data_IF_174522599799
#
_entry.id   IF_174522599799
#
_cell.length_a   1.000
_cell.length_b   1.000
_cell.length_c   1.000
_cell.angle_alpha   90.00
_cell.angle_beta   90.00
_cell.angle_gamma   90.00
#
_symmetry.space_group_name_H-M   'P 1'
#
loop_
_entity.id
_entity.type
_entity.pdbx_description
1 polymer ?
#
# COMPACT_ATOMS: atom_id res chain seq x y z
N UNK A 1 -30.91 -15.79 -56.21
CA UNK A 1 -31.42 -15.80 -54.68
C UNK A 1 -30.08 -15.18 -54.28
N UNK A 2 -29.92 -13.96 -53.90
CA UNK A 2 -28.38 -13.37 -53.62
C UNK A 2 -28.93 -11.95 -52.53
N UNK A 3 -28.76 -12.77 -51.29
CA UNK A 3 -28.92 -11.61 -50.39
C UNK A 3 -27.46 -11.83 -50.17
N UNK A 4 -26.82 -11.33 -50.26
CA UNK A 4 -25.77 -9.87 -49.41
C UNK A 4 -25.10 -9.84 -48.09
N UNK A 5 -24.07 -9.84 -48.21
CA UNK A 5 -22.92 -10.12 -47.55
C UNK A 5 -22.63 -8.95 -46.55
N UNK A 6 -23.50 -8.20 -45.88
CA UNK A 6 -23.39 -6.90 -45.15
C UNK A 6 -24.08 -7.21 -44.13
N UNK A 7 -23.33 -7.91 -43.05
CA UNK A 7 -23.11 -8.26 -41.21
C UNK A 7 -22.10 -6.63 -41.05
N UNK A 8 -21.78 -6.08 -41.59
CA UNK A 8 -21.47 -4.80 -40.68
C UNK A 8 -21.45 -4.38 -39.51
N UNK A 9 -20.36 -5.27 -38.83
CA UNK A 9 -19.82 -4.99 -37.37
C UNK A 9 -20.43 -3.36 -36.87
N UNK A 10 -21.60 -2.94 -36.73
CA UNK A 10 -21.44 -1.58 -36.42
C UNK A 10 -21.09 -1.48 -34.95
N UNK A 11 -19.81 -1.09 -34.92
CA UNK A 11 -18.87 -0.85 -33.69
C UNK A 11 -20.37 0.21 -32.82
N UNK A 12 -20.63 -0.54 -31.33
CA UNK A 12 -21.26 0.74 -31.01
C UNK A 12 -20.64 1.91 -30.59
N UNK A 13 -21.02 3.07 -30.40
CA UNK A 13 -20.27 4.48 -30.96
C UNK A 13 -20.11 4.64 -29.63
N UNK A 14 -20.89 4.47 -28.64
CA UNK A 14 -20.23 4.46 -27.18
C UNK A 14 -19.28 3.31 -26.38
N UNK A 15 -18.70 2.49 -27.18
CA UNK A 15 -17.43 1.68 -26.96
C UNK A 15 -16.28 2.42 -27.22
N UNK A 16 -16.68 2.93 -28.67
CA UNK A 16 -15.56 4.32 -29.29
C UNK A 16 -15.17 5.13 -28.61
N UNK A 17 -16.30 6.34 -28.08
CA UNK A 17 -16.18 6.98 -26.86
C UNK A 17 -15.30 6.64 -25.90
N UNK A 18 -15.99 5.27 -24.98
CA UNK A 18 -14.86 4.46 -24.03
C UNK A 18 -13.44 4.36 -24.20
N UNK A 19 -13.10 3.77 -25.18
CA UNK A 19 -12.11 3.66 -25.50
C UNK A 19 -10.95 5.16 -25.44
N UNK A 20 -11.63 5.74 -26.49
CA UNK A 20 -11.08 7.03 -26.42
C UNK A 20 -10.64 7.77 -25.04
N UNK A 21 -11.74 7.87 -24.17
CA UNK A 21 -11.72 8.43 -22.78
C UNK A 21 -10.98 7.52 -22.11
N UNK A 22 -10.77 6.49 -22.32
CA UNK A 22 -9.60 5.81 -21.69
C UNK A 22 -7.80 5.86 -21.66
N UNK A 23 -8.03 6.17 -23.22
CA UNK A 23 -6.32 6.09 -23.55
C UNK A 23 -5.86 7.43 -23.43
N UNK A 24 -7.15 8.57 -23.39
CA UNK A 24 -6.76 9.75 -22.93
C UNK A 24 -6.27 10.49 -21.56
N UNK A 25 -7.11 9.38 -20.87
CA UNK A 25 -6.91 9.23 -19.07
C UNK A 25 -5.16 8.39 -19.15
N UNK A 26 -5.16 7.43 -19.68
CA UNK A 26 -3.72 6.81 -19.91
C UNK A 26 -2.88 7.22 -20.12
N UNK A 27 -2.94 7.83 -21.23
CA UNK A 27 -1.95 9.34 -21.47
C UNK A 27 -1.33 10.44 -20.90
N UNK A 28 -2.31 10.74 -20.09
CA UNK A 28 -2.68 11.75 -18.93
C UNK A 28 -1.43 10.78 -17.89
N UNK A 29 -1.96 10.21 -17.13
CA UNK A 29 -1.65 9.58 -15.94
C UNK A 29 0.06 9.69 -16.29
N UNK A 30 0.51 8.95 -17.73
CA UNK A 30 1.96 8.54 -18.12
C UNK A 30 2.41 9.67 -17.99
N UNK A 31 1.77 11.05 -18.58
CA UNK A 31 2.85 12.05 -18.56
C UNK A 31 2.89 12.60 -17.26
N UNK A 32 2.00 12.64 -16.16
CA UNK A 32 1.88 12.96 -15.23
C UNK A 32 3.54 12.37 -14.31
N UNK A 33 3.50 10.91 -14.65
CA UNK A 33 4.27 10.01 -13.60
C UNK A 33 5.86 10.75 -14.68
N UNK A 34 6.00 10.87 -16.22
CA UNK A 34 7.03 11.26 -16.69
C UNK A 34 7.54 12.86 -15.66
N UNK A 35 6.32 13.32 -15.72
CA UNK A 35 6.56 14.81 -15.52
C UNK A 35 6.90 15.20 -13.53
N UNK A 36 6.47 13.89 -12.78
CA UNK A 36 6.79 14.33 -11.93
C UNK A 36 8.49 12.95 -11.36
N UNK A 37 8.58 12.56 -12.41
CA UNK A 37 9.83 11.44 -12.43
C UNK A 37 10.64 12.40 -12.66
N UNK A 38 10.37 13.56 -13.89
CA UNK A 38 11.90 14.41 -14.44
C UNK A 38 12.03 15.55 -12.99
N UNK A 39 10.56 15.95 -12.61
CA UNK A 39 10.94 16.72 -11.18
C UNK A 39 11.51 16.31 -10.50
N UNK A 40 11.21 15.44 -10.08
CA UNK A 40 12.02 14.43 -8.31
C UNK A 40 13.37 14.25 -8.69
N UNK A 41 13.58 13.68 -10.23
CA UNK A 41 15.42 13.29 -10.07
C UNK A 41 15.90 14.60 -10.61
N UNK A 42 15.51 15.98 -10.78
CA UNK A 42 16.32 16.99 -11.00
C UNK A 42 16.07 18.19 -9.44
N UNK A 43 15.98 17.85 -8.00
CA UNK A 43 16.77 18.32 -7.15
C UNK A 43 16.91 17.45 -6.26
N UNK A 44 17.34 16.13 -6.62
CA UNK A 44 18.05 15.41 -6.30
C UNK A 44 19.74 15.27 -6.88
N UNK A 45 19.82 16.22 -6.79
CA UNK A 45 21.68 16.36 -7.28
C UNK A 45 22.37 15.52 -6.10
N UNK A 46 22.74 14.43 -6.23
CA UNK A 46 23.24 13.38 -5.92
C UNK A 46 24.91 13.76 -5.20
N UNK A 47 25.18 15.02 -5.44
CA UNK A 47 26.69 15.20 -4.89
C UNK A 47 26.32 16.22 -3.64
N UNK A 48 25.21 16.96 -2.97
CA UNK A 48 25.08 17.91 -1.88
C UNK A 48 24.42 16.79 -0.72
N UNK A 49 23.91 15.65 -0.98
CA UNK A 49 23.17 14.96 -0.02
C UNK A 49 23.95 13.93 0.46
N UNK A 50 25.00 13.16 -0.05
CA UNK A 50 25.48 12.35 0.75
C UNK A 50 27.24 11.98 0.36
N UNK A 51 27.29 12.50 1.93
CA UNK A 51 28.45 12.32 2.22
C UNK A 51 28.81 10.72 2.55
N UNK A 52 29.82 9.64 1.85
CA UNK A 52 29.23 8.63 1.89
C UNK A 52 29.74 7.92 3.42
N UNK A 53 30.51 8.84 3.94
CA UNK A 53 30.80 8.26 5.52
C UNK A 53 29.38 8.37 6.47
N UNK A 54 28.71 9.51 6.27
CA UNK A 54 27.65 9.55 6.86
C UNK A 54 26.42 8.90 6.30
N UNK A 55 25.95 8.65 5.02
CA UNK A 55 25.25 7.96 4.23
C UNK A 55 25.40 6.50 5.33
N UNK A 56 26.71 5.72 4.70
CA UNK A 56 26.58 4.63 5.02
C UNK A 56 25.94 3.84 6.87
N UNK A 57 26.41 5.05 7.59
CA UNK A 57 26.01 4.62 8.83
C UNK A 57 24.17 4.97 9.34
N UNK A 58 24.00 6.16 8.55
CA UNK A 58 22.11 6.28 8.78
C UNK A 58 21.48 4.88 8.13
N UNK A 59 22.25 4.28 6.59
CA UNK A 59 21.69 3.65 5.77
C UNK A 59 21.59 2.48 6.44
N UNK A 60 22.57 2.01 7.20
CA UNK A 60 23.21 0.64 7.90
C UNK A 60 21.71 0.81 9.00
N UNK A 61 21.92 1.59 10.00
CA UNK A 61 20.46 1.76 10.70
C UNK A 61 18.72 1.58 10.16
N UNK A 62 18.84 2.56 9.15
CA UNK A 62 17.86 2.06 8.30
C UNK A 62 17.05 0.77 8.19
N UNK A 63 18.60 -0.19 7.52
CA UNK A 63 18.47 -1.37 7.06
C UNK A 63 17.68 -2.32 8.22
N UNK A 64 18.59 -2.16 9.17
CA UNK A 64 18.59 -2.29 10.73
C UNK A 64 17.26 -2.44 11.05
N UNK A 65 16.69 -1.64 11.03
CA UNK A 65 15.19 -1.38 11.38
C UNK A 65 14.20 -1.99 10.41
N UNK A 66 14.48 -2.06 9.22
CA UNK A 66 13.56 -3.11 8.49
C UNK A 66 13.71 -4.40 8.47
N UNK A 67 14.93 -4.80 8.60
CA UNK A 67 15.25 -6.15 8.86
C UNK A 67 14.55 -6.71 9.94
N UNK A 68 14.94 -5.76 11.38
CA UNK A 68 14.02 -6.47 12.58
C UNK A 68 12.24 -6.51 12.70
N UNK A 69 12.02 -5.43 11.66
CA UNK A 69 10.49 -5.25 11.58
C UNK A 69 9.72 -6.54 10.94
N UNK A 70 10.91 -6.58 9.68
CA UNK A 70 10.18 -7.46 9.03
C UNK A 70 10.50 -9.23 10.19
N UNK A 71 11.32 -9.33 10.57
CA UNK A 71 11.52 -10.73 11.26
C UNK A 71 10.51 -10.83 12.14
N UNK A 72 10.02 -9.74 13.33
CA UNK A 72 8.86 -8.98 13.99
C UNK A 72 7.84 -9.79 13.47
N UNK A 73 7.10 -9.38 12.05
CA UNK A 73 6.18 -9.26 11.20
C UNK A 73 5.89 -11.24 11.08
N UNK A 74 6.88 -11.66 10.72
CA UNK A 74 6.87 -13.31 10.67
C UNK A 74 6.85 -14.00 12.18
N UNK A 75 7.34 -13.32 13.12
CA UNK A 75 7.26 -13.83 14.55
C UNK A 75 5.87 -13.76 15.11
N UNK A 76 5.55 -12.16 15.41
CA UNK A 76 3.77 -11.99 15.56
C UNK A 76 2.93 -12.66 14.58
N UNK A 77 3.28 -13.27 13.46
CA UNK A 77 2.09 -13.82 12.51
C UNK A 77 2.36 -15.24 13.38
N UNK A 78 3.50 -16.08 13.60
CA UNK A 78 3.51 -17.26 13.81
C UNK A 78 2.82 -17.49 15.56
N UNK A 79 3.02 -16.24 16.45
CA UNK A 79 2.68 -16.21 17.41
C UNK A 79 0.94 -16.33 17.45
N UNK A 80 0.47 -15.30 16.72
CA UNK A 80 -0.85 -15.25 15.87
C UNK A 80 -1.78 -16.36 15.60
N UNK A 81 -1.00 -17.42 14.83
CA UNK A 81 -1.15 -18.61 14.64
C UNK A 81 -1.43 -19.42 15.59
N UNK A 82 -0.98 -19.54 16.79
CA UNK A 82 -0.39 -20.44 17.52
C UNK A 82 -1.51 -20.01 18.71
N UNK A 83 -2.18 -18.80 18.72
CA UNK A 83 -3.55 -18.30 19.43
C UNK A 83 -4.78 -18.58 18.78
N UNK A 84 -4.88 -19.66 17.42
CA UNK A 84 -6.09 -19.39 16.99
C UNK A 84 -6.49 -17.93 16.24
N UNK A 85 -5.63 -17.06 16.28
CA UNK A 85 -6.22 -15.92 15.56
C UNK A 85 -5.96 -15.68 13.97
N UNK A 86 -5.28 -16.40 13.45
CA UNK A 86 -5.08 -16.66 11.84
C UNK A 86 -4.86 -15.17 11.34
N UNK A 87 -5.53 -14.89 10.51
CA UNK A 87 -5.02 -13.56 9.61
C UNK A 87 -5.01 -12.53 10.54
N UNK A 88 -5.82 -12.24 11.35
CA UNK A 88 -6.09 -11.39 12.81
C UNK A 88 -4.80 -11.39 13.10
N UNK A 89 -3.60 -11.84 13.05
CA UNK A 89 -3.16 -11.96 14.29
C UNK A 89 -1.82 -11.33 13.24
N UNK A 90 -1.87 -11.89 11.77
CA UNK A 90 -0.93 -10.99 10.72
C UNK A 90 -1.46 -9.56 10.45
N UNK A 91 -2.45 -9.16 10.44
CA UNK A 91 -3.09 -7.99 10.70
C UNK A 91 -2.14 -7.26 11.60
N UNK A 92 -2.92 -7.29 13.27
CA UNK A 92 -2.37 -6.79 14.08
C UNK A 92 -0.46 -6.47 14.00
N UNK A 93 0.15 -7.62 13.80
CA UNK A 93 1.62 -7.61 13.61
C UNK A 93 1.94 -6.65 12.53
N UNK A 94 1.66 -6.28 11.11
CA UNK A 94 1.67 -5.46 10.60
C UNK A 94 1.42 -4.30 10.86
N UNK A 95 0.24 -3.99 11.67
CA UNK A 95 -0.17 -2.32 11.98
C UNK A 95 1.16 -2.19 12.91
N UNK A 96 1.79 -3.14 13.66
CA UNK A 96 2.87 -2.19 15.01
C UNK A 96 3.73 -2.50 14.23
N UNK A 97 4.28 -3.08 13.48
CA UNK A 97 5.41 -2.57 12.85
C UNK A 97 5.73 -1.86 11.36
N UNK A 98 4.08 -0.97 10.64
CA UNK A 98 4.26 0.29 10.29
C UNK A 98 4.45 1.35 11.37
N UNK A 99 3.52 1.46 12.48
CA UNK A 99 3.84 1.79 13.56
C UNK A 99 5.42 2.78 14.48
N UNK A 100 5.72 1.05 14.32
CA UNK A 100 7.58 1.04 14.89
C UNK A 100 8.31 1.58 13.40
N UNK A 101 8.09 1.76 12.34
CA UNK A 101 8.81 1.83 11.09
C UNK A 101 8.80 3.24 11.19
N UNK A 102 7.69 4.02 11.46
CA UNK A 102 7.25 5.42 11.59
C UNK A 102 7.98 5.73 11.98
N UNK A 103 7.43 5.35 14.30
CA UNK A 103 8.68 5.82 14.80
C UNK A 103 10.12 5.67 14.61
N UNK A 104 10.65 4.38 14.49
CA UNK A 104 12.11 4.68 13.87
C UNK A 104 12.93 5.59 13.05
N UNK A 105 12.37 5.50 11.86
CA UNK A 105 12.63 6.68 11.13
C UNK A 105 12.80 7.98 11.99
N UNK A 106 11.02 8.43 12.28
CA UNK A 106 11.53 9.91 13.01
C UNK A 106 12.74 9.92 13.81
N UNK A 107 12.60 8.92 15.04
CA UNK A 107 13.72 9.01 15.84
C UNK A 107 15.50 8.76 14.80
N UNK A 108 15.70 8.35 13.87
CA UNK A 108 16.76 8.89 13.08
C UNK A 108 16.65 9.94 12.79
N UNK A 109 15.77 10.57 11.63
CA UNK A 109 15.65 11.65 11.43
C UNK A 109 15.64 12.91 12.54
N UNK A 110 15.49 12.92 13.40
CA UNK A 110 15.12 13.40 14.97
C UNK A 110 16.86 13.99 15.34
N UNK A 111 17.22 13.13 15.31
CA UNK A 111 19.04 12.41 15.62
C UNK A 111 19.98 13.10 15.09
N UNK A 112 19.65 13.49 13.46
CA UNK A 112 20.04 14.26 12.70
C UNK A 112 20.82 12.98 12.00
N UNK A 113 20.85 11.37 12.24
CA UNK A 113 21.14 10.63 11.61
C UNK A 113 21.18 9.49 10.22
N UNK A 114 19.85 10.56 9.85
CA UNK A 114 19.66 9.95 8.28
C UNK A 114 18.65 11.20 7.88
N UNK A 115 18.79 11.20 6.34
CA UNK A 115 18.35 12.33 5.74
C UNK A 115 16.26 12.53 5.75
N UNK A 116 15.69 13.82 6.16
CA UNK A 116 14.57 13.77 6.02
C UNK A 116 13.60 13.23 5.21
N UNK A 117 14.21 12.98 4.03
CA UNK A 117 13.35 12.33 3.15
C UNK A 117 12.54 11.22 4.18
N UNK A 118 13.50 10.39 5.00
CA UNK A 118 12.77 9.31 5.27
C UNK A 118 11.24 9.83 5.81
N UNK A 119 10.95 11.06 6.55
CA UNK A 119 9.58 11.41 7.44
C UNK A 119 8.68 11.32 6.16
N UNK A 120 8.84 11.04 4.92
CA UNK A 120 7.69 10.95 3.93
C UNK A 120 7.36 9.13 3.93
N UNK A 121 8.57 8.55 4.07
CA UNK A 121 8.41 7.29 4.05
C UNK A 121 7.68 7.26 5.97
N UNK A 122 7.94 7.44 6.90
CA UNK A 122 7.77 7.43 7.95
C UNK A 122 5.97 7.76 8.11
N UNK A 123 5.01 8.76 7.24
CA UNK A 123 3.98 9.35 7.16
C UNK A 123 3.23 8.27 6.60
N UNK A 124 3.88 7.59 5.23
CA UNK A 124 3.45 6.35 4.29
C UNK A 124 3.04 5.70 5.29
N UNK A 125 4.25 5.26 6.38
CA UNK A 125 3.55 3.95 7.53
C UNK A 125 2.69 4.23 8.24
N UNK A 126 2.83 5.41 8.93
CA UNK A 126 1.47 5.71 9.87
C UNK A 126 0.36 5.81 9.17
N UNK A 127 0.06 6.14 7.74
CA UNK A 127 -0.92 6.43 7.09
C UNK A 127 -1.87 4.89 6.96
N UNK A 128 -0.83 4.02 6.40
CA UNK A 128 -0.88 2.46 6.08
C UNK A 128 -1.57 1.86 7.27
N UNK A 129 -0.90 1.73 8.65
CA UNK A 129 -1.06 1.57 9.78
C UNK A 129 -2.33 1.91 10.05
N UNK A 130 -2.88 3.27 10.03
CA UNK A 130 -4.08 3.81 10.33
C UNK A 130 -5.06 3.40 9.79
N UNK A 131 -4.86 3.27 8.22
CA UNK A 131 -6.16 2.75 7.51
C UNK A 131 -6.69 1.39 7.49
N UNK A 132 -5.52 0.25 7.79
CA UNK A 132 -5.46 -1.05 7.98
C UNK A 132 -5.98 -1.30 9.81
N UNK A 133 -6.17 -0.39 10.91
CA UNK A 133 -6.65 -0.35 11.48
C UNK A 133 -8.22 -0.03 11.92
N UNK A 134 -8.46 1.23 11.11
CA UNK A 134 -9.82 1.47 10.45
C UNK A 134 -10.30 0.31 10.10
N UNK A 135 -10.14 -0.13 8.76
CA UNK A 135 -10.67 -1.22 8.45
C UNK A 135 -10.85 -2.70 8.83
N UNK A 136 -10.26 -3.06 10.26
CA UNK A 136 -10.37 -4.01 11.12
C UNK A 136 -11.30 -3.73 11.88
N UNK A 137 -11.72 -2.30 12.45
CA UNK A 137 -12.57 -1.89 13.46
C UNK A 137 -14.10 -1.77 12.33
N UNK A 138 -14.27 -1.76 11.54
CA UNK A 138 -15.07 -1.45 10.58
C UNK A 138 -15.33 -3.05 10.35
N UNK A 139 -14.74 -3.87 10.01
CA UNK A 139 -15.08 -5.07 9.79
C UNK A 139 -15.73 -5.91 11.15
N UNK A 140 -14.84 -5.63 12.64
CA UNK A 140 -15.33 -6.12 13.43
C UNK A 140 -16.91 -5.95 13.66
N UNK A 141 -17.37 -4.06 13.37
CA UNK A 141 -18.79 -3.82 13.86
C UNK A 141 -19.33 -4.50 12.50
N UNK A 142 -19.51 -4.60 11.39
CA UNK A 142 -20.10 -5.48 10.36
C UNK A 142 -20.38 -6.68 11.01
N UNK A 143 -19.36 -7.44 11.70
CA UNK A 143 -19.59 -8.90 12.26
C UNK A 143 -20.65 -8.40 13.07
N UNK A 144 -20.74 -7.91 14.09
CA UNK A 144 -21.70 -7.59 15.38
C UNK A 144 -23.06 -7.23 14.54
N UNK A 145 -23.09 -6.38 13.44
CA UNK A 145 -24.40 -5.79 13.16
C UNK A 145 -25.21 -7.26 12.19
N UNK A 146 -24.23 -8.03 11.66
CA UNK A 146 -24.64 -9.20 11.01
C UNK A 146 -25.06 -10.12 11.71
N UNK A 147 -25.10 -10.76 12.98
CA UNK A 147 -25.94 -11.51 13.22
C UNK A 147 -27.50 -11.49 14.23
N UNK A 148 -27.52 -10.09 13.39
CA UNK A 148 -29.51 -10.13 13.67
C UNK A 148 -30.60 -10.16 12.08
N UNK A 149 -29.73 -11.48 11.35
CA UNK A 149 -30.78 -11.85 10.28
C UNK A 149 -31.65 -13.16 10.72
N UNK A 150 -33.15 -13.11 10.89
CA UNK A 150 -33.61 -14.00 11.18
C UNK A 150 -33.98 -15.20 9.87
N UNK A 151 -33.49 -16.57 10.19
CA UNK A 151 -33.11 -17.83 9.55
C UNK A 151 -32.15 -17.92 8.25
N UNK A 152 -31.22 -18.58 9.10
CA UNK A 152 -30.63 -20.03 8.35
C UNK A 152 -30.91 -21.09 9.15
N UNK A 153 -31.67 -22.02 9.00
CA UNK A 153 -32.02 -23.11 9.36
C UNK A 153 -30.91 -24.03 9.32
N UNK A 154 -30.48 -25.06 9.57
CA UNK A 154 -29.50 -25.55 9.09
C UNK A 154 -30.10 -26.64 7.81
N UNK A 155 -29.80 -26.70 6.71
CA UNK A 155 -30.19 -28.02 5.97
C UNK A 155 -29.37 -29.31 7.04
N UNK A 156 -30.51 -30.42 7.44
CA UNK A 156 -30.25 -31.37 7.99
C UNK A 156 -30.12 -32.35 6.46
N UNK A 157 -28.70 -33.24 6.10
CA UNK A 157 -28.92 -33.71 5.36
C UNK A 157 -28.45 -35.46 6.18
#
# INVERSE_FOLDING_TARGET
MCDNPDTHTQADPALADLAQAASTLALRSLQLLRLYRLGLLRELGTGILFNPESVAAGWIRVGGILFALIGWQYLGTAWGDSQGQGAQGFYRATILSRVALSAGFGLLVARGEAPAGLLVLAGLNLVGAASMWLALRRGAAAAVSGDSGPGQQPLQA
#
